data_IF_461675968702
#
_entry.id   IF_461675968702
#
_cell.length_a   1.000
_cell.length_b   1.000
_cell.length_c   1.000
_cell.angle_alpha   90.00
_cell.angle_beta   90.00
_cell.angle_gamma   90.00
#
_symmetry.space_group_name_H-M   'P 1'
#
loop_
_entity.id
_entity.type
_entity.pdbx_description
1 polymer ?
#
# COMPACT_ATOMS: atom_id res chain seq x y z
N UNK A 1 9.37 -28.73 -10.90
CA UNK A 1 10.69 -28.16 -9.71
C UNK A 1 10.31 -26.32 -9.61
N UNK A 2 10.18 -25.88 -8.54
CA UNK A 2 9.93 -24.33 -7.96
C UNK A 2 8.24 -24.18 -7.89
N UNK A 3 8.29 -23.71 -7.05
CA UNK A 3 7.11 -24.02 -5.95
C UNK A 3 6.52 -23.26 -4.91
N UNK A 4 4.73 -23.52 -4.77
CA UNK A 4 4.00 -23.07 -3.82
C UNK A 4 4.54 -22.42 -2.65
N UNK A 5 3.98 -21.16 -2.53
CA UNK A 5 4.21 -20.66 -1.34
C UNK A 5 2.40 -20.12 -0.84
N UNK A 6 2.25 -21.42 -0.39
CA UNK A 6 0.93 -20.92 0.39
C UNK A 6 0.59 -21.07 1.97
N UNK A 7 1.06 -19.60 2.26
CA UNK A 7 0.65 -19.28 3.96
C UNK A 7 -0.67 -19.79 4.46
N UNK A 8 0.26 -20.62 5.44
CA UNK A 8 -0.80 -21.42 6.30
C UNK A 8 -1.01 -20.53 7.62
N UNK A 9 -1.78 -19.78 7.79
CA UNK A 9 -3.05 -19.80 9.08
C UNK A 9 -4.52 -19.11 8.35
N UNK A 10 -5.00 -19.96 8.25
CA UNK A 10 -6.42 -19.60 9.05
C UNK A 10 -7.75 -20.73 8.97
N UNK A 11 -7.55 -21.97 9.38
CA UNK A 11 -8.28 -22.96 9.68
C UNK A 11 -9.26 -22.65 10.70
N UNK A 12 -10.45 -22.66 10.51
CA UNK A 12 -11.28 -22.83 11.39
C UNK A 12 -12.38 -23.70 10.58
N UNK A 13 -12.46 -24.82 11.46
CA UNK A 13 -13.41 -26.02 11.59
C UNK A 13 -14.49 -25.93 12.40
N UNK A 14 -15.71 -26.04 11.84
CA UNK A 14 -16.78 -26.48 12.73
C UNK A 14 -17.43 -28.10 12.70
N UNK A 15 -18.22 -28.27 13.91
CA UNK A 15 -18.51 -29.63 13.86
C UNK A 15 -19.06 -30.20 12.77
N UNK A 16 -18.82 -31.56 12.58
CA UNK A 16 -20.29 -32.67 12.28
C UNK A 16 -21.35 -33.32 13.23
N UNK A 17 -21.81 -34.42 13.04
CA UNK A 17 -22.52 -34.69 11.70
C UNK A 17 -23.85 -35.51 12.39
N UNK A 18 -24.74 -35.51 11.52
CA UNK A 18 -25.94 -36.14 11.63
C UNK A 18 -25.92 -36.90 10.11
N UNK A 19 -25.48 -38.31 9.91
CA UNK A 19 -26.52 -39.29 9.10
C UNK A 19 -27.74 -38.80 8.44
N UNK A 20 -27.84 -38.49 7.02
CA UNK A 20 -28.97 -38.90 6.07
C UNK A 20 -28.52 -39.45 5.06
N UNK A 21 -29.47 -40.32 4.54
CA UNK A 21 -29.20 -40.99 3.07
C UNK A 21 -29.69 -40.82 2.41
N UNK A 22 -28.84 -40.51 1.39
CA UNK A 22 -29.30 -39.37 0.35
C UNK A 22 -29.31 -39.91 -0.82
N UNK A 23 -30.04 -40.23 -1.91
CA UNK A 23 -30.08 -41.31 -3.35
C UNK A 23 -28.94 -40.89 -3.83
N UNK A 24 -28.07 -41.81 -4.45
CA UNK A 24 -26.40 -40.90 -5.31
C UNK A 24 -26.91 -40.39 -6.21
N UNK A 25 -28.07 -40.70 -7.35
CA UNK A 25 -28.62 -40.10 -8.27
C UNK A 25 -28.94 -38.44 -8.21
N UNK A 26 -29.58 -38.46 -6.55
CA UNK A 26 -29.56 -36.91 -6.67
C UNK A 26 -28.73 -36.16 -6.49
N UNK A 27 -28.09 -37.00 -5.37
CA UNK A 27 -26.66 -35.86 -4.60
C UNK A 27 -25.56 -35.55 -5.87
N UNK A 28 -25.64 -36.74 -7.11
CA UNK A 28 -24.40 -36.21 -7.93
C UNK A 28 -25.22 -34.72 -8.96
N UNK A 29 -26.04 -34.99 -9.09
CA UNK A 29 -26.67 -33.82 -10.09
C UNK A 29 -26.44 -32.99 -9.53
N UNK A 30 -27.09 -32.85 -7.93
CA UNK A 30 -27.12 -31.45 -6.95
C UNK A 30 -25.56 -30.89 -6.76
N UNK A 31 -24.42 -31.67 -6.72
CA UNK A 31 -23.03 -31.61 -6.89
C UNK A 31 -22.60 -30.75 -8.25
N UNK A 32 -23.46 -31.21 -9.40
CA UNK A 32 -22.81 -31.30 -10.79
C UNK A 32 -23.15 -29.65 -11.12
N UNK A 33 -24.88 -29.12 -10.31
CA UNK A 33 -25.21 -27.78 -10.48
C UNK A 33 -24.30 -26.74 -9.57
N UNK A 34 -24.05 -27.59 -8.48
CA UNK A 34 -23.13 -26.83 -7.36
C UNK A 34 -21.87 -26.32 -7.94
N UNK A 35 -21.45 -27.77 -9.04
CA UNK A 35 -20.44 -27.22 -9.54
C UNK A 35 -20.26 -26.06 -11.17
N UNK A 36 -21.68 -26.09 -11.49
CA UNK A 36 -22.03 -25.31 -12.43
C UNK A 36 -21.45 -24.20 -12.14
N UNK A 37 -22.38 -23.80 -10.59
CA UNK A 37 -22.05 -22.29 -9.91
C UNK A 37 -20.34 -22.00 -10.02
N UNK A 38 -19.37 -22.45 -10.21
CA UNK A 38 -17.98 -22.00 -10.41
C UNK A 38 -17.35 -22.04 -11.95
N UNK A 39 -17.90 -22.35 -12.33
CA UNK A 39 -17.85 -22.13 -13.94
C UNK A 39 -17.99 -24.08 -14.96
N UNK A 40 -17.31 -24.06 -16.21
CA UNK A 40 -17.37 -25.43 -16.84
C UNK A 40 -15.64 -25.86 -16.61
N UNK A 41 -15.00 -26.84 -17.62
CA UNK A 41 -13.92 -26.96 -17.86
C UNK A 41 -13.50 -26.08 -19.07
N UNK A 42 -14.38 -25.33 -19.68
CA UNK A 42 -13.84 -24.63 -20.79
C UNK A 42 -13.91 -22.57 -20.19
N UNK A 43 -14.88 -22.39 -18.89
CA UNK A 43 -15.26 -21.43 -18.17
C UNK A 43 -14.90 -21.32 -16.97
N UNK A 44 -14.48 -20.14 -16.41
CA UNK A 44 -14.65 -19.93 -15.07
C UNK A 44 -15.35 -17.82 -14.96
N UNK A 45 -15.82 -18.01 -14.02
CA UNK A 45 -16.31 -16.63 -13.53
C UNK A 45 -14.81 -15.69 -13.41
N UNK A 46 -14.99 -14.36 -13.34
CA UNK A 46 -13.80 -13.61 -13.17
C UNK A 46 -13.75 -13.52 -11.75
N UNK A 47 -12.52 -13.99 -11.22
CA UNK A 47 -11.86 -13.82 -9.92
C UNK A 47 -12.45 -12.15 -8.96
N UNK A 48 -12.28 -12.00 -7.88
CA UNK A 48 -12.37 -10.54 -7.10
C UNK A 48 -10.80 -10.52 -6.65
N UNK A 49 -10.04 -10.62 -8.15
CA UNK A 49 -8.44 -9.93 -7.56
C UNK A 49 -8.36 -8.71 -8.30
N UNK A 50 -7.17 -7.86 -7.82
CA UNK A 50 -6.53 -6.87 -8.36
C UNK A 50 -5.56 -7.44 -9.37
N UNK A 51 -5.54 -6.56 -10.11
CA UNK A 51 -4.21 -6.68 -11.33
C UNK A 51 -3.87 -5.24 -11.56
N UNK A 52 -2.45 -5.53 -11.22
CA UNK A 52 -1.71 -4.61 -11.32
C UNK A 52 -0.97 -4.40 -12.69
N UNK A 53 -0.95 -5.07 -13.27
CA UNK A 53 -0.17 -4.86 -15.06
C UNK A 53 -1.73 -4.41 -16.21
N UNK A 54 -0.79 -3.78 -16.59
CA UNK A 54 -2.03 -3.26 -17.93
C UNK A 54 -1.86 -4.48 -18.79
N UNK A 55 -2.99 -4.94 -19.32
CA UNK A 55 -2.89 -5.79 -20.09
C UNK A 55 -2.63 -5.59 -21.85
N UNK A 56 -1.68 -6.72 -21.92
CA UNK A 56 -0.81 -6.46 -23.93
C UNK A 56 -2.46 -6.30 -24.53
N UNK A 57 -1.78 -5.49 -25.62
CA UNK A 57 -2.71 -5.15 -26.98
C UNK A 57 -2.81 -6.48 -27.97
N UNK A 58 -3.40 -7.11 -27.92
CA UNK A 58 -3.70 -8.07 -29.16
C UNK A 58 -5.03 -8.02 -29.74
N UNK A 59 -4.90 -9.16 -30.89
CA UNK A 59 -6.24 -8.86 -32.15
C UNK A 59 -7.25 -9.15 -31.80
N UNK A 60 -8.38 -8.64 -31.81
CA UNK A 60 -9.85 -9.17 -31.56
C UNK A 60 -10.33 -10.95 -31.35
N UNK A 61 -9.44 -11.52 -33.05
CA UNK A 61 -9.85 -12.61 -32.81
C UNK A 61 -9.03 -13.60 -32.56
N UNK A 62 -7.36 -13.22 -31.77
CA UNK A 62 -7.31 -14.31 -31.05
C UNK A 62 -7.28 -13.83 -29.74
N UNK A 63 -7.63 -12.89 -29.50
CA UNK A 63 -8.58 -13.13 -27.37
C UNK A 63 -9.79 -13.63 -27.29
N UNK A 64 -10.42 -13.37 -28.49
CA UNK A 64 -11.92 -14.33 -28.33
C UNK A 64 -11.25 -15.76 -28.51
N UNK A 65 -11.18 -16.21 -29.10
CA UNK A 65 -10.73 -17.72 -29.72
C UNK A 65 -9.45 -18.24 -28.25
N UNK A 66 -8.86 -17.26 -27.76
CA UNK A 66 -8.30 -17.86 -26.46
C UNK A 66 -9.42 -17.68 -25.05
N UNK A 67 -10.65 -16.99 -25.66
CA UNK A 67 -11.38 -17.15 -24.56
C UNK A 67 -12.38 -18.64 -24.90
N UNK A 68 -12.55 -19.23 -25.65
CA UNK A 68 -13.22 -20.39 -26.46
C UNK A 68 -14.37 -20.03 -27.39
N UNK A 69 -14.50 -18.50 -27.92
CA UNK A 69 -15.40 -18.08 -28.11
C UNK A 69 -16.76 -18.11 -27.24
N UNK A 70 -16.33 -17.62 -26.15
CA UNK A 70 -17.55 -17.30 -24.94
C UNK A 70 -17.44 -16.37 -24.31
N UNK A 71 -18.33 -15.79 -24.10
CA UNK A 71 -18.24 -14.22 -23.06
C UNK A 71 -17.38 -14.52 -21.68
N UNK A 72 -16.68 -13.83 -21.53
CA UNK A 72 -15.74 -14.29 -20.47
C UNK A 72 -16.64 -13.50 -19.20
N UNK A 73 -18.10 -13.09 -19.10
CA UNK A 73 -18.37 -12.79 -17.83
C UNK A 73 -19.34 -13.51 -17.50
N UNK A 74 -20.19 -14.48 -18.53
CA UNK A 74 -21.60 -15.34 -17.99
C UNK A 74 -20.98 -16.71 -18.74
N UNK A 75 -19.85 -16.89 -19.61
CA UNK A 75 -19.67 -17.86 -20.17
C UNK A 75 -20.82 -18.31 -21.02
N UNK A 76 -21.59 -17.83 -21.71
CA UNK A 76 -22.64 -17.55 -23.26
C UNK A 76 -21.87 -17.70 -24.59
N UNK A 77 -21.86 -18.89 -24.86
CA UNK A 77 -21.29 -19.14 -26.53
C UNK A 77 -21.61 -17.69 -27.29
N UNK A 78 -20.23 -17.49 -28.23
CA UNK A 78 -20.88 -16.37 -28.87
C UNK A 78 -20.49 -16.87 -30.21
N UNK A 79 -21.57 -16.99 -31.50
CA UNK A 79 -21.43 -17.05 -32.74
C UNK A 79 -20.68 -16.16 -33.65
N UNK A 80 -20.08 -16.50 -34.39
CA UNK A 80 -19.00 -16.04 -34.76
C UNK A 80 -19.79 -14.86 -35.73
N UNK A 81 -20.83 -14.37 -36.49
CA UNK A 81 -21.76 -13.08 -36.56
C UNK A 81 -22.01 -11.99 -35.32
N UNK A 82 -21.78 -12.22 -34.53
CA UNK A 82 -22.01 -12.00 -32.81
C UNK A 82 -20.72 -11.28 -32.06
N UNK A 83 -19.39 -11.61 -33.04
CA UNK A 83 -17.97 -11.48 -32.75
C UNK A 83 -18.05 -9.91 -32.30
N UNK A 84 -18.55 -9.16 -33.53
CA UNK A 84 -18.35 -7.79 -33.74
C UNK A 84 -19.08 -7.09 -32.82
N UNK A 85 -19.92 -7.50 -32.05
CA UNK A 85 -20.70 -6.70 -30.79
C UNK A 85 -20.15 -6.67 -29.73
N UNK A 86 -19.39 -7.95 -29.48
CA UNK A 86 -17.91 -7.74 -28.15
C UNK A 86 -17.63 -6.72 -27.86
N UNK A 87 -17.35 -6.41 -26.28
CA UNK A 87 -16.95 -5.26 -25.75
C UNK A 87 -15.67 -5.75 -25.27
N UNK A 88 -14.78 -4.92 -25.53
CA UNK A 88 -13.97 -5.49 -24.68
C UNK A 88 -13.54 -4.65 -22.78
N UNK A 89 -13.24 -5.29 -22.51
CA UNK A 89 -12.88 -5.03 -20.82
C UNK A 89 -11.03 -4.55 -21.06
N UNK A 90 -11.33 -3.54 -20.75
CA UNK A 90 -9.26 -3.12 -20.68
C UNK A 90 -8.84 -3.48 -19.35
N UNK A 91 -9.55 -3.66 -18.38
CA UNK A 91 -9.07 -4.50 -17.17
C UNK A 91 -8.64 -5.67 -17.44
N UNK A 92 -9.43 -6.31 -17.66
CA UNK A 92 -9.62 -8.03 -17.76
C UNK A 92 -8.90 -8.64 -19.03
N UNK A 93 -8.50 -7.49 -20.30
CA UNK A 93 -7.93 -7.86 -21.28
C UNK A 93 -8.57 -8.84 -22.31
N UNK A 94 -10.48 -8.77 -21.95
CA UNK A 94 -10.98 -10.08 -22.46
C UNK A 94 -12.29 -9.39 -22.78
N UNK A 95 -13.20 -9.97 -23.98
CA UNK A 95 -14.28 -9.62 -24.95
C UNK A 95 -15.55 -10.46 -24.07
N UNK A 96 -16.41 -8.98 -23.63
CA UNK A 96 -17.62 -9.56 -22.83
C UNK A 96 -18.94 -9.35 -23.75
N UNK A 97 -20.03 -9.81 -23.81
CA UNK A 97 -21.45 -10.25 -24.28
C UNK A 97 -22.08 -8.21 -23.41
N UNK A 98 -23.13 -7.92 -24.21
CA UNK A 98 -23.79 -6.47 -24.04
C UNK A 98 -24.27 -6.90 -22.54
N UNK A 99 -24.75 -8.04 -22.00
CA UNK A 99 -24.94 -8.10 -20.64
C UNK A 99 -24.03 -7.83 -19.84
N UNK A 100 -23.21 -8.21 -20.22
CA UNK A 100 -21.74 -8.67 -18.87
C UNK A 100 -21.24 -7.05 -19.07
N UNK A 101 -21.03 -6.31 -19.90
CA UNK A 101 -20.35 -4.95 -20.45
C UNK A 101 -21.78 -4.02 -20.86
N UNK A 102 -21.92 -3.10 -20.01
CA UNK A 102 -23.23 -2.19 -20.44
C UNK A 102 -22.78 -0.69 -21.14
N UNK A 103 -20.86 -0.61 -20.84
CA UNK A 103 -20.25 0.32 -21.66
C UNK A 103 -19.30 0.93 -20.52
N UNK A 104 -19.65 1.07 -19.66
CA UNK A 104 -19.22 1.77 -18.33
C UNK A 104 -17.84 1.55 -18.27
N UNK A 105 -17.18 2.82 -17.30
CA UNK A 105 -15.68 3.39 -17.82
C UNK A 105 -15.27 3.22 -16.77
N UNK A 106 -14.07 2.48 -15.92
CA UNK A 106 -13.19 2.95 -15.00
C UNK A 106 -11.36 3.41 -14.95
N UNK A 107 -11.28 4.18 -13.92
CA UNK A 107 -9.51 4.03 -14.09
C UNK A 107 -8.83 2.63 -13.51
N UNK A 108 -8.13 2.63 -14.17
CA UNK A 108 -7.65 1.24 -13.98
C UNK A 108 -5.96 0.87 -13.33
N UNK A 109 -6.13 0.64 -12.01
CA UNK A 109 -4.46 0.06 -10.85
C UNK A 109 -3.49 0.30 -11.92
N UNK A 110 -3.69 -0.91 -12.96
CA UNK A 110 -2.10 -1.35 -13.76
C UNK A 110 -1.35 0.02 -14.26
N UNK A 111 -2.71 1.00 -15.14
CA UNK A 111 -2.13 1.82 -15.60
C UNK A 111 -1.46 3.16 -14.98
N UNK A 112 -2.17 3.09 -14.11
CA UNK A 112 -1.72 4.38 -12.82
C UNK A 112 -0.39 4.02 -12.34
N UNK A 113 0.07 2.47 -11.87
CA UNK A 113 0.95 2.23 -11.29
C UNK A 113 2.11 2.20 -12.17
N UNK A 114 1.44 1.84 -13.61
CA UNK A 114 2.74 1.60 -14.57
C UNK A 114 3.31 2.82 -15.29
N UNK A 115 2.17 3.68 -15.31
CA UNK A 115 1.90 5.42 -16.34
C UNK A 115 2.09 6.02 -15.52
N UNK A 116 1.38 6.72 -14.41
CA UNK A 116 0.41 7.84 -13.61
C UNK A 116 -0.97 8.43 -14.67
N UNK A 117 -1.31 6.81 -15.01
CA UNK A 117 -2.26 7.83 -16.32
C UNK A 117 -3.90 6.79 -15.72
N UNK A 118 -4.56 8.28 -15.50
CA UNK A 118 -5.88 8.37 -14.73
C UNK A 118 -6.99 8.49 -15.51
N UNK A 119 -6.75 7.70 -17.23
CA UNK A 119 -8.15 7.95 -17.70
C UNK A 119 -8.82 7.11 -18.09
N UNK A 120 -10.43 7.05 -18.12
CA UNK A 120 -11.60 6.25 -17.94
C UNK A 120 -11.14 5.40 -19.31
N UNK A 121 -11.14 4.02 -18.84
CA UNK A 121 -11.47 2.84 -20.15
C UNK A 121 -12.81 2.04 -19.98
N UNK A 122 -13.40 1.48 -21.02
CA UNK A 122 -14.06 0.55 -21.26
C UNK A 122 -14.25 -0.80 -20.07
N UNK A 123 -14.80 -1.37 -19.19
CA UNK A 123 -14.68 -2.17 -18.51
C UNK A 123 -16.11 -2.87 -18.36
N UNK A 124 -15.79 -4.48 -18.16
CA UNK A 124 -16.82 -5.16 -17.75
C UNK A 124 -17.46 -4.80 -16.46
N UNK A 125 -19.00 -4.89 -16.13
CA UNK A 125 -19.48 -4.64 -15.30
C UNK A 125 -18.68 -5.27 -13.86
N UNK A 126 -18.69 -6.64 -13.96
CA UNK A 126 -17.93 -7.32 -13.28
C UNK A 126 -16.75 -5.86 -12.34
N UNK A 127 -15.99 -6.26 -13.62
CA UNK A 127 -14.85 -5.23 -13.37
C UNK A 127 -15.09 -3.67 -12.48
N UNK A 128 -15.88 -2.70 -13.05
CA UNK A 128 -16.38 -1.75 -12.66
C UNK A 128 -16.73 -2.16 -11.20
N UNK A 129 -17.86 -2.55 -10.83
CA UNK A 129 -18.16 -2.83 -9.34
C UNK A 129 -17.06 -3.36 -8.34
N UNK A 130 -15.79 -3.68 -9.14
CA UNK A 130 -14.80 -4.90 -8.28
C UNK A 130 -13.95 -3.25 -8.31
N UNK A 131 -13.59 -2.49 -9.22
CA UNK A 131 -12.95 -1.54 -8.99
C UNK A 131 -13.08 -0.15 -8.09
N UNK A 132 -14.89 0.43 -8.05
CA UNK A 132 -15.33 0.89 -7.34
C UNK A 132 -15.44 0.64 -5.98
N UNK A 133 -15.75 -1.04 -5.41
CA UNK A 133 -15.38 -1.38 -3.97
C UNK A 133 -13.71 -1.00 -3.37
N UNK A 134 -12.94 -1.28 -4.21
CA UNK A 134 -11.54 -0.94 -3.92
C UNK A 134 -10.58 0.34 -3.86
N UNK A 135 -11.54 1.20 -4.25
CA UNK A 135 -11.10 2.90 -4.59
C UNK A 135 -10.73 3.43 -4.00
N UNK A 136 -11.34 3.02 -2.41
CA UNK A 136 -10.46 3.83 -1.18
C UNK A 136 -10.00 2.87 -0.24
N UNK A 137 -9.70 1.83 -0.44
CA UNK A 137 -8.91 0.61 0.28
C UNK A 137 -7.42 0.87 0.00
N UNK A 138 -6.68 0.67 1.33
CA UNK A 138 -5.43 0.95 0.96
C UNK A 138 -4.88 -0.50 0.88
N UNK A 139 -4.50 -0.78 -0.45
CA UNK A 139 -4.07 -2.02 -1.14
C UNK A 139 -2.60 -1.68 -2.00
N UNK A 140 -2.25 -0.76 -2.33
CA UNK A 140 -1.18 -1.02 -3.21
C UNK A 140 0.08 -0.19 -2.43
N UNK A 141 0.70 -0.59 -2.12
CA UNK A 141 2.50 -0.86 -1.75
C UNK A 141 3.43 -0.44 -2.54
N UNK A 142 3.10 0.63 -3.23
CA UNK A 142 4.50 1.50 -4.34
C UNK A 142 5.60 0.67 -3.66
N UNK A 143 6.43 0.14 -2.86
CA UNK A 143 7.63 -0.22 -2.92
C UNK A 143 7.19 -1.63 -3.69
N UNK A 144 6.56 -2.19 -3.70
CA UNK A 144 5.82 -3.50 -4.58
C UNK A 144 5.32 -3.64 -5.83
N UNK A 145 4.53 -2.74 -6.18
CA UNK A 145 4.03 -2.97 -7.01
C UNK A 145 4.35 -1.61 -8.22
N UNK A 146 4.76 -0.31 -7.75
CA UNK A 146 4.99 0.79 -8.26
C UNK A 146 6.29 1.49 -8.01
N UNK A 147 6.94 0.74 -8.38
CA UNK A 147 8.65 0.91 -7.87
C UNK A 147 9.15 1.90 -8.62
N UNK A 148 8.59 2.72 -9.61
CA UNK A 148 9.39 3.55 -10.55
C UNK A 148 8.76 4.67 -10.11
N UNK A 149 7.48 4.94 -9.57
CA UNK A 149 6.62 5.72 -9.54
C UNK A 149 7.03 7.04 -8.83
N UNK A 150 8.23 6.85 -8.01
CA UNK A 150 8.47 8.15 -7.25
C UNK A 150 9.41 8.85 -7.73
N UNK A 151 10.15 8.07 -8.92
CA UNK A 151 11.04 8.62 -9.99
C UNK A 151 10.42 9.76 -10.98
N UNK A 152 9.31 9.31 -10.88
CA UNK A 152 8.27 9.74 -12.34
C UNK A 152 7.58 10.79 -11.83
N UNK A 153 7.44 10.69 -10.54
CA UNK A 153 5.85 11.49 -10.19
C UNK A 153 6.25 12.36 -8.92
N UNK A 154 6.96 13.53 -9.68
CA UNK A 154 7.63 15.07 -8.39
C UNK A 154 6.56 15.44 -7.50
N UNK A 155 5.15 14.89 -7.29
CA UNK A 155 4.14 15.12 -6.84
C UNK A 155 3.93 14.34 -5.44
N UNK A 156 4.16 13.06 -6.12
CA UNK A 156 4.21 11.77 -4.98
C UNK A 156 5.52 11.69 -4.29
N UNK A 157 6.47 11.72 -4.63
CA UNK A 157 7.94 12.17 -4.17
C UNK A 157 7.68 12.93 -3.04
N UNK A 158 7.19 14.41 -3.24
CA UNK A 158 7.15 15.32 -2.32
C UNK A 158 5.98 15.14 -1.35
N UNK A 159 5.16 14.48 -1.77
CA UNK A 159 4.11 13.68 -0.74
C UNK A 159 4.67 12.73 0.30
N UNK A 160 5.78 11.74 -0.17
CA UNK A 160 6.62 10.88 0.08
C UNK A 160 7.12 11.84 1.67
N UNK A 161 8.53 12.74 1.01
CA UNK A 161 8.96 13.30 2.37
C UNK A 161 8.06 14.23 3.00
N UNK A 162 7.24 14.76 3.12
CA UNK A 162 6.06 15.13 3.91
C UNK A 162 5.55 14.06 4.96
N UNK A 163 5.20 13.00 4.41
CA UNK A 163 4.95 11.93 5.16
C UNK A 163 5.96 11.50 5.82
N UNK A 164 7.02 11.59 5.54
CA UNK A 164 8.34 10.57 6.75
C UNK A 164 8.49 11.69 7.87
N UNK A 165 8.62 12.87 7.53
CA UNK A 165 8.50 13.91 8.51
C UNK A 165 7.43 13.94 9.47
N UNK A 166 6.25 14.07 8.64
CA UNK A 166 4.75 13.75 9.79
C UNK A 166 5.42 12.54 10.81
N UNK A 167 5.23 11.45 9.94
CA UNK A 167 5.72 9.74 10.53
C UNK A 167 7.23 10.30 12.13
N UNK A 168 7.97 10.70 11.56
CA UNK A 168 9.06 10.95 12.55
C UNK A 168 8.40 12.18 13.33
N UNK A 169 7.84 13.25 13.15
CA UNK A 169 6.66 14.20 13.98
C UNK A 169 6.10 13.42 15.33
N UNK A 170 5.27 12.67 14.95
CA UNK A 170 4.06 12.20 15.42
C UNK A 170 4.70 11.50 16.98
N UNK A 171 5.70 10.54 16.77
CA UNK A 171 6.04 10.07 18.01
C UNK A 171 6.55 11.30 19.12
N UNK A 172 6.63 12.17 18.93
CA UNK A 172 7.00 13.66 19.56
C UNK A 172 5.76 14.28 20.44
N UNK A 173 4.86 14.11 19.36
CA UNK A 173 3.50 14.41 19.79
C UNK A 173 3.04 14.21 20.16
N UNK A 174 2.91 12.70 19.85
CA UNK A 174 2.65 11.48 20.92
C UNK A 174 2.51 11.82 22.45
N UNK A 175 4.07 11.87 22.89
CA UNK A 175 4.44 11.85 23.91
C UNK A 175 4.15 13.49 24.67
N UNK A 176 3.88 14.37 23.86
CA UNK A 176 3.58 15.77 24.63
C UNK A 176 2.50 15.91 24.68
N UNK A 177 1.30 16.25 26.21
CA UNK A 177 0.59 16.36 26.29
C UNK A 177 -0.38 17.59 26.02
N UNK A 178 0.70 18.39 25.24
CA UNK A 178 0.12 20.10 24.67
C UNK A 178 -0.05 20.06 23.47
N UNK A 179 -0.13 18.51 22.79
CA UNK A 179 0.30 18.63 21.20
C UNK A 179 -1.30 17.93 20.82
N UNK A 180 -2.66 18.09 21.68
CA UNK A 180 -3.69 17.27 21.49
C UNK A 180 -4.27 18.26 19.85
N UNK A 181 -3.93 19.29 20.01
CA UNK A 181 -4.93 20.42 18.62
C UNK A 181 -4.09 19.77 17.45
N UNK A 182 -2.73 19.91 17.67
CA UNK A 182 -1.70 19.11 16.35
C UNK A 182 -2.44 17.66 16.25
N UNK A 183 -2.36 16.59 17.06
CA UNK A 183 -2.88 15.51 16.99
C UNK A 183 -4.32 15.84 16.08
N UNK A 184 -5.48 16.11 16.78
CA UNK A 184 -6.44 16.14 16.09
C UNK A 184 -6.25 16.71 14.45
N UNK A 185 -5.79 17.66 13.85
CA UNK A 185 -5.27 18.17 12.58
C UNK A 185 -4.47 16.78 11.58
N UNK A 186 -4.06 16.25 12.19
CA UNK A 186 -3.79 14.84 11.60
C UNK A 186 -4.40 13.91 11.29
N UNK A 187 -6.05 14.27 12.32
CA UNK A 187 -6.79 12.91 11.82
C UNK A 187 -7.55 13.50 10.52
N UNK A 188 -7.30 14.51 9.87
CA UNK A 188 -7.56 14.64 8.55
C UNK A 188 -6.52 13.92 7.59
N UNK A 189 -5.80 13.60 7.84
CA UNK A 189 -5.19 12.69 6.82
C UNK A 189 -5.81 11.18 7.18
N UNK A 190 -6.21 10.39 6.18
CA UNK A 190 -6.21 8.88 6.32
C UNK A 190 -5.48 8.15 7.33
N UNK A 191 -6.02 7.29 8.13
CA UNK A 191 -5.41 6.58 8.89
C UNK A 191 -3.52 6.01 8.65
N UNK A 192 -4.30 5.06 7.23
CA UNK A 192 -2.83 4.38 6.55
C UNK A 192 -2.09 5.05 6.52
N UNK A 193 -1.99 6.50 5.64
CA UNK A 193 -1.26 7.46 5.12
C UNK A 193 -0.30 7.81 6.66
N UNK A 194 -1.10 7.91 7.74
CA UNK A 194 -0.50 8.40 9.32
C UNK A 194 0.41 6.80 9.73
N UNK A 195 0.41 6.12 9.40
CA UNK A 195 0.96 4.63 9.93
C UNK A 195 1.84 3.69 8.66
N UNK A 196 1.53 3.67 7.88
CA UNK A 196 2.51 2.90 7.29
C UNK A 196 2.73 3.76 6.04
N UNK A 197 3.83 4.52 5.63
CA UNK A 197 4.62 4.70 4.20
C UNK A 197 4.47 3.61 2.78
N UNK A 198 4.54 4.43 1.92
CA UNK A 198 4.39 3.86 0.84
C UNK A 198 3.12 2.88 -0.01
N UNK A 199 2.19 3.03 1.64
CA UNK A 199 0.77 2.31 1.09
C UNK A 199 -0.09 3.67 0.67
N UNK A 200 -0.92 2.70 -0.61
CA UNK A 200 -2.00 3.94 -0.87
C UNK A 200 -3.12 2.92 -1.34
N UNK A 201 -4.38 3.84 -1.03
CA UNK A 201 -5.61 3.51 -2.30
C UNK A 201 -5.34 4.28 -3.56
N UNK A 202 -5.97 3.51 -4.38
CA UNK A 202 -6.24 4.43 -5.78
C UNK A 202 -7.20 6.24 -5.66
N UNK A 203 -7.97 6.50 -4.50
CA UNK A 203 -8.31 7.41 -4.29
C UNK A 203 -7.36 8.59 -4.07
N UNK A 204 -6.34 8.18 -2.86
CA UNK A 204 -5.27 8.95 -2.89
C UNK A 204 -4.34 9.02 -3.56
N UNK A 205 -4.06 8.33 -4.67
CA UNK A 205 -2.76 8.22 -6.17
C UNK A 205 -3.58 9.81 -6.78
N UNK A 206 -4.92 9.83 -6.89
CA UNK A 206 -6.04 10.22 -7.44
C UNK A 206 -5.76 12.22 -6.95
N UNK A 207 -5.68 11.82 -5.58
CA UNK A 207 -5.65 12.63 -4.70
C UNK A 207 -4.39 13.59 -5.04
N UNK A 208 -3.34 12.96 -4.88
CA UNK A 208 -2.08 13.47 -5.53
C UNK A 208 -1.96 14.14 -6.48
N UNK A 209 -2.48 13.32 -7.61
CA UNK A 209 -2.56 13.82 -9.38
C UNK A 209 -3.13 15.26 -9.18
N UNK A 210 -4.64 15.64 -8.35
CA UNK A 210 -5.29 16.26 -8.31
C UNK A 210 -4.71 17.68 -7.74
N UNK A 211 -3.50 17.50 -7.05
CA UNK A 211 -2.63 17.92 -6.49
C UNK A 211 -3.11 18.67 -4.49
N UNK A 212 -4.34 18.01 -4.11
CA UNK A 212 -4.44 18.24 -3.27
C UNK A 212 -4.09 17.39 -1.82
N UNK A 213 -3.60 16.66 -2.04
CA UNK A 213 -2.31 15.65 -0.58
C UNK A 213 -1.80 16.36 -0.18
N UNK A 214 -0.77 16.87 -1.19
CA UNK A 214 0.89 17.65 -0.74
C UNK A 214 -0.08 19.09 -0.04
N UNK A 215 -0.64 20.03 -0.37
CA UNK A 215 -1.17 21.16 0.11
C UNK A 215 -1.51 20.75 1.97
N UNK A 216 -2.54 19.61 2.06
CA UNK A 216 -2.83 19.38 2.97
C UNK A 216 -1.93 18.77 4.23
N UNK A 217 -1.16 17.80 3.54
CA UNK A 217 -0.25 17.01 4.48
C UNK A 217 1.02 18.33 4.85
N UNK A 218 1.30 19.39 4.58
CA UNK A 218 2.64 20.41 4.69
C UNK A 218 1.25 21.53 5.53
N UNK A 219 -0.03 21.78 5.27
CA UNK A 219 -0.30 22.72 6.68
C UNK A 219 -0.20 21.85 7.59
N UNK A 220 -0.72 20.75 7.89
CA UNK A 220 0.16 19.61 9.40
C UNK A 220 1.12 19.35 9.70
N UNK A 221 1.79 19.44 8.80
CA UNK A 221 3.48 19.50 8.78
C UNK A 221 3.70 21.16 9.71
N UNK A 222 3.45 22.13 8.98
CA UNK A 222 3.89 23.06 9.52
C UNK A 222 3.21 23.39 10.98
N UNK A 223 1.53 23.18 11.20
CA UNK A 223 1.46 23.12 12.69
C UNK A 223 2.13 22.31 13.72
N UNK A 224 2.64 21.00 13.09
CA UNK A 224 3.62 20.50 14.11
C UNK A 224 5.03 20.92 14.36
N UNK A 225 5.59 21.80 13.07
CA UNK A 225 6.91 21.93 13.50
C UNK A 225 6.27 23.46 14.46
N UNK A 226 5.72 24.28 13.90
CA UNK A 226 5.31 25.24 15.00
C UNK A 226 5.19 25.45 16.37
N UNK A 227 4.47 24.20 16.61
CA UNK A 227 4.28 23.16 17.95
C UNK A 227 5.37 22.65 18.44
N UNK A 228 6.43 22.35 18.15
CA UNK A 228 7.37 21.67 18.43
C UNK A 228 8.49 23.47 18.68
N UNK A 229 8.69 24.11 18.09
CA UNK A 229 9.50 25.16 18.26
C UNK A 229 8.93 25.70 19.41
N UNK A 230 7.54 25.70 19.86
CA UNK A 230 7.12 26.73 20.50
C UNK A 230 7.10 26.04 22.01
N UNK A 231 6.58 24.95 21.96
CA UNK A 231 6.75 24.01 23.21
C UNK A 231 7.89 23.41 23.80
N UNK A 232 8.01 24.05 25.34
CA UNK A 232 8.78 24.04 26.14
C UNK A 232 9.10 22.06 26.20
N UNK A 233 8.16 21.49 26.27
CA UNK A 233 8.15 19.78 26.87
C UNK A 233 8.77 18.95 25.70
N UNK A 234 8.57 19.53 24.29
CA UNK A 234 8.95 19.45 23.13
C UNK A 234 10.31 19.31 22.96
N UNK A 235 11.05 20.75 23.20
CA UNK A 235 12.26 21.59 22.96
C UNK A 235 12.93 20.18 23.86
N UNK A 236 12.65 20.24 25.13
CA UNK A 236 13.14 19.11 26.49
C UNK A 236 13.71 17.84 25.68
N UNK A 237 12.84 17.47 24.72
CA UNK A 237 12.99 16.11 24.18
C UNK A 237 14.06 16.01 22.74
N UNK A 238 13.98 16.88 22.79
CA UNK A 238 15.61 17.20 21.65
C UNK A 238 16.83 17.01 21.89
N UNK A 239 17.55 16.95 20.68
CA UNK A 239 19.17 16.53 20.96
C UNK A 239 20.07 18.10 20.75
N UNK A 240 20.97 18.21 21.63
CA UNK A 240 22.03 18.89 21.69
C UNK A 240 23.38 18.67 21.05
N UNK A 241 23.64 18.67 19.64
CA UNK A 241 24.68 17.95 19.03
C UNK A 241 26.35 17.78 19.87
N UNK A 242 26.66 17.02 19.99
CA UNK A 242 27.70 16.85 20.98
C UNK A 242 29.18 16.73 20.03
N UNK A 243 29.19 17.40 19.04
CA UNK A 243 30.27 17.60 18.00
C UNK A 243 30.68 19.30 18.31
N UNK A 244 29.77 19.84 17.96
CA UNK A 244 30.39 21.53 17.87
C UNK A 244 29.17 22.18 19.50
N UNK A 245 28.33 21.60 20.33
CA UNK A 245 27.91 21.76 21.35
C UNK A 245 27.32 23.28 20.92
N UNK A 246 26.91 23.45 19.96
CA UNK A 246 25.84 24.79 19.71
C UNK A 246 24.58 24.43 20.54
N UNK A 247 23.65 25.61 20.91
CA UNK A 247 22.60 25.62 21.82
C UNK A 247 21.25 25.22 20.73
N UNK A 248 21.42 25.04 19.61
CA UNK A 248 20.65 24.73 18.66
C UNK A 248 20.05 23.38 18.78
N UNK A 249 18.48 23.03 19.28
CA UNK A 249 17.86 21.93 19.18
C UNK A 249 17.92 21.04 18.16
N UNK A 250 18.24 19.67 17.92
CA UNK A 250 17.99 19.42 17.00
C UNK A 250 17.09 17.98 16.61
N UNK A 251 16.05 17.52 15.79
CA UNK A 251 14.86 16.64 16.41
C UNK A 251 15.80 15.41 14.84
N UNK A 252 15.08 14.30 15.28
CA UNK A 252 14.98 13.20 14.47
C UNK A 252 14.33 13.46 13.20
N UNK A 253 13.54 14.05 12.95
CA UNK A 253 12.06 14.54 11.68
C UNK A 253 13.30 15.32 10.64
N UNK A 254 13.70 16.16 11.65
CA UNK A 254 14.94 17.29 10.39
C UNK A 254 15.76 16.31 9.84
N UNK A 255 15.45 15.57 8.70
CA UNK A 255 16.34 15.13 8.10
C UNK A 255 17.52 15.56 6.89
N UNK A 256 17.08 16.93 6.95
CA UNK A 256 18.30 18.11 6.25
C UNK A 256 19.16 18.18 7.27
N UNK A 257 18.88 18.66 7.92
CA UNK A 257 20.11 18.93 9.18
C UNK A 257 20.59 17.93 10.23
N UNK A 258 19.69 17.10 10.63
CA UNK A 258 19.84 15.75 11.52
C UNK A 258 20.50 14.45 10.87
N UNK A 259 20.84 14.11 11.24
CA UNK A 259 21.74 12.60 11.06
C UNK A 259 21.25 11.63 12.34
N UNK A 260 20.95 10.81 12.40
CA UNK A 260 20.94 9.52 13.69
C UNK A 260 22.34 8.66 13.76
N UNK A 261 22.62 8.73 14.62
CA UNK A 261 23.90 7.23 15.25
C UNK A 261 22.91 6.30 14.50
N UNK A 262 23.60 4.87 13.71
CA UNK A 262 22.58 3.46 13.53
C UNK A 262 22.28 2.72 15.04
N UNK A 263 23.38 2.69 15.86
CA UNK A 263 23.50 2.41 17.10
C UNK A 263 22.68 2.35 18.32
N UNK A 264 22.88 4.17 18.97
CA UNK A 264 22.23 4.83 20.19
C UNK A 264 21.53 5.53 19.69
N UNK A 265 20.57 5.90 18.63
CA UNK A 265 19.54 6.65 18.26
C UNK A 265 20.37 8.00 18.15
N UNK A 266 21.00 8.64 19.37
CA UNK A 266 21.66 10.11 19.31
C UNK A 266 21.55 10.56 17.85
N UNK A 267 21.27 12.30 18.26
CA UNK A 267 21.25 12.78 16.93
C UNK A 267 22.40 13.60 16.86
N UNK A 268 22.75 13.81 15.63
CA UNK A 268 23.71 15.24 15.66
C UNK A 268 23.68 15.68 14.51
N UNK A 269 24.06 16.95 14.18
CA UNK A 269 24.14 17.59 12.60
C UNK A 269 24.87 16.72 12.00
N UNK A 270 24.04 16.67 10.56
CA UNK A 270 24.96 16.15 9.31
C UNK A 270 26.57 16.62 8.74
N UNK A 271 26.30 17.46 9.16
CA UNK A 271 27.94 18.48 8.98
C UNK A 271 28.80 17.57 9.91
N UNK A 272 28.50 17.72 11.07
CA UNK A 272 29.32 17.21 12.57
C UNK A 272 29.54 15.79 12.38
N UNK A 273 28.59 14.84 12.01
CA UNK A 273 28.64 13.68 12.26
C UNK A 273 29.29 12.60 11.22
N UNK A 274 31.08 12.50 11.51
CA UNK A 274 31.48 11.21 11.18
C UNK A 274 30.54 9.95 11.20
N UNK A 275 30.45 8.66 10.49
CA UNK A 275 30.23 7.48 10.39
C UNK A 275 31.12 6.39 10.85
N UNK A 276 31.03 5.60 11.98
CA UNK A 276 31.53 4.94 13.05
C UNK A 276 32.25 5.97 14.40
N UNK A 277 31.99 7.20 13.98
CA UNK A 277 32.75 7.74 15.26
C UNK A 277 31.59 8.30 16.19
N UNK A 278 30.73 7.67 16.56
CA UNK A 278 29.91 7.97 17.73
C UNK A 278 30.32 8.46 18.83
N UNK A 279 30.57 9.60 19.49
CA UNK A 279 30.73 10.00 21.16
C UNK A 279 30.19 8.90 22.14
N UNK A 280 28.83 9.29 22.01
CA UNK A 280 28.08 8.42 22.74
C UNK A 280 27.89 6.91 23.20
N UNK A 281 28.25 6.46 21.69
CA UNK A 281 28.78 4.97 21.84
C UNK A 281 29.94 4.53 22.31
N UNK A 282 31.09 5.38 21.86
CA UNK A 282 32.12 5.13 22.64
C UNK A 282 32.45 5.45 24.20
N UNK A 283 31.77 5.85 24.38
CA UNK A 283 31.60 6.50 26.55
C UNK A 283 30.71 4.95 26.70
N UNK A 284 29.60 4.85 25.83
CA UNK A 284 28.81 3.48 26.10
C UNK A 284 30.21 2.52 26.50
N UNK A 285 30.83 2.10 25.50
CA UNK A 285 31.35 0.99 25.08
C UNK A 285 32.52 0.70 26.19
N UNK A 286 32.91 2.25 26.89
CA UNK A 286 34.07 2.23 28.20
C UNK A 286 33.48 2.63 28.81
N UNK A 287 32.36 2.66 29.18
CA UNK A 287 31.54 2.12 30.45
C UNK A 287 31.13 0.42 30.74
N UNK A 288 31.02 0.38 29.70
CA UNK A 288 30.61 -1.81 30.02
C UNK A 288 32.33 -2.16 29.92
N UNK A 289 33.34 -1.92 29.43
CA UNK A 289 34.90 -2.18 29.30
C UNK A 289 35.48 -2.46 30.41
N UNK A 290 35.07 -0.94 31.01
CA UNK A 290 35.54 -1.20 32.60
C UNK A 290 34.59 -1.90 34.08
N UNK A 291 33.50 -2.45 33.60
CA UNK A 291 32.30 -3.03 34.35
C UNK A 291 32.60 -4.59 34.37
N UNK A 292 33.24 -4.95 33.05
CA UNK A 292 34.07 -6.26 32.81
C UNK A 292 34.98 -6.21 33.24
N UNK A 293 36.02 -5.30 33.51
CA UNK A 293 37.81 -5.35 34.40
C UNK A 293 37.23 -6.05 35.10
N UNK A 294 36.34 -5.06 36.11
CA UNK A 294 36.24 -4.91 37.70
C UNK A 294 35.48 -6.81 38.07
N UNK A 295 34.63 -6.71 36.91
CA UNK A 295 34.29 -8.67 37.49
C UNK A 295 35.23 -9.51 37.08
N UNK A 296 36.09 -9.12 36.22
CA UNK A 296 37.34 -9.90 36.46
C UNK A 296 38.46 -10.37 37.24
N UNK A 297 38.56 -9.15 38.14
CA UNK A 297 39.04 -9.04 39.37
C UNK A 297 38.45 -9.61 40.32
N UNK A 298 37.23 -10.39 40.31
CA UNK A 298 36.88 -10.44 41.84
C UNK A 298 36.37 -12.16 41.99
N UNK A 299 37.13 -12.52 40.17
CA UNK A 299 36.94 -13.79 40.42
C UNK A 299 38.87 -14.66 40.16
#
# INVERSE_FOLDING_TARGET
MTPSILCSSCSYQLPGTENVAVSSDSLTEEIRQRTRMRGSLSWAPPRFQIIFTVQPTHRRSEVVASQHFLCAGCGTEVEPRYIKKLRYCEYLGRYFCDCCHSGSEAVIPGRVLSCWDFGRYPVSDFSKQLLDSVWQQPLFDLTCVGKNLYSKVKELDRFREVQDQLLGIKKLLKACRLSQSVLAELEHLPAHLREQSNLFSMDDLQKVKKGQLVPQAKAVLQSAITHVENCELCLARGFICEFCREKDIIFPFQTDICKRCPECKACFHKKCFVVKKCPKCARIQSRKDRRNESMKSDT
#
